data_IF_307892061042
#
_entry.id   IF_307892061042
#
_cell.length_a   1.000
_cell.length_b   1.000
_cell.length_c   1.000
_cell.angle_alpha   90.00
_cell.angle_beta   90.00
_cell.angle_gamma   90.00
#
_symmetry.space_group_name_H-M   'P 1'
#
loop_
_entity.id
_entity.type
_entity.pdbx_description
1 polymer ?
#
# COMPACT_ATOMS: atom_id res chain seq x y z
N UNK A 1 22.86 32.68 -1.43
CA UNK A 1 23.31 31.55 -1.30
C UNK A 1 21.84 30.34 -0.57
N UNK A 2 21.66 29.72 -1.60
CA UNK A 2 20.62 28.93 -1.48
C UNK A 2 20.93 27.66 -0.23
N UNK A 3 20.05 28.05 0.66
CA UNK A 3 20.16 26.45 1.73
C UNK A 3 19.03 25.66 1.23
N UNK A 4 19.73 24.43 0.71
CA UNK A 4 19.45 22.90 0.39
C UNK A 4 18.86 23.01 1.35
N UNK A 5 17.23 22.75 1.86
CA UNK A 5 16.85 21.74 2.70
C UNK A 5 17.12 20.43 2.21
N UNK A 6 17.86 19.64 3.12
CA UNK A 6 17.73 17.95 2.62
C UNK A 6 16.64 17.51 4.02
N UNK A 7 15.37 16.95 3.00
CA UNK A 7 14.33 16.44 3.52
C UNK A 7 14.56 14.61 3.56
N UNK A 8 15.56 15.02 4.90
CA UNK A 8 16.03 13.46 5.16
C UNK A 8 14.73 12.91 5.86
N UNK A 9 14.56 11.32 5.15
CA UNK A 9 13.48 10.21 5.51
C UNK A 9 12.92 10.23 6.68
N UNK A 10 11.87 10.41 7.07
CA UNK A 10 11.35 10.16 8.10
C UNK A 10 11.10 8.95 8.66
N UNK A 11 11.83 8.18 9.71
CA UNK A 11 12.00 6.94 10.47
C UNK A 11 10.19 6.37 11.15
N UNK A 12 9.89 5.08 10.29
CA UNK A 12 8.62 4.78 10.34
C UNK A 12 9.12 3.28 11.26
N UNK A 13 8.10 3.11 12.38
CA UNK A 13 8.26 1.72 13.25
C UNK A 13 7.76 0.54 11.78
N UNK A 14 8.10 -0.59 11.79
CA UNK A 14 7.95 -1.28 10.86
C UNK A 14 6.13 -1.56 10.74
N UNK A 15 5.56 -1.25 10.31
CA UNK A 15 3.72 -2.09 10.31
C UNK A 15 4.14 -3.41 9.34
N UNK A 16 3.78 -4.30 10.26
CA UNK A 16 3.99 -5.60 9.24
C UNK A 16 2.78 -5.81 9.19
N UNK A 17 2.16 -6.00 7.64
CA UNK A 17 1.20 -6.24 6.97
C UNK A 17 0.77 -7.43 6.29
N UNK A 18 -0.41 -8.86 6.48
CA UNK A 18 -0.34 -9.80 5.94
C UNK A 18 -1.86 -10.22 5.65
N UNK A 19 -2.13 -11.47 5.38
CA UNK A 19 -3.33 -11.89 5.04
C UNK A 19 -4.92 -11.27 5.84
N UNK A 20 -4.09 -10.92 7.12
CA UNK A 20 -5.73 -10.88 8.30
C UNK A 20 -5.70 -9.39 8.80
N UNK A 21 -4.72 -8.38 7.90
CA UNK A 21 -4.85 -7.06 7.83
C UNK A 21 -4.54 -6.08 6.91
N UNK A 22 -4.59 -6.28 5.85
CA UNK A 22 -3.89 -5.54 4.66
C UNK A 22 -5.11 -4.95 3.87
N UNK A 23 -6.43 -5.75 4.07
CA UNK A 23 -7.68 -5.57 3.57
C UNK A 23 -8.59 -5.93 5.13
N UNK A 24 -10.04 -5.36 5.21
CA UNK A 24 -11.07 -6.00 6.42
C UNK A 24 -11.66 -6.98 5.47
N UNK A 25 -11.64 -7.05 4.32
CA UNK A 25 -12.63 -8.01 3.41
C UNK A 25 -11.80 -8.98 2.79
N UNK A 26 -10.60 -9.22 2.84
CA UNK A 26 -9.66 -10.09 2.08
C UNK A 26 -10.31 -12.13 2.55
N UNK A 27 -10.62 -11.66 3.82
CA UNK A 27 -11.13 -12.94 4.15
C UNK A 27 -12.12 -13.66 3.27
N UNK A 28 -12.97 -12.98 2.22
CA UNK A 28 -14.50 -13.30 1.46
C UNK A 28 -13.47 -13.71 -0.10
N UNK A 29 -12.21 -13.32 -0.45
CA UNK A 29 -11.61 -13.38 -1.61
C UNK A 29 -10.87 -14.98 -1.65
N UNK A 30 -10.68 -15.65 -2.54
CA UNK A 30 -9.88 -16.66 -3.41
C UNK A 30 -8.50 -16.32 -3.56
N UNK A 31 -8.10 -15.00 -3.48
CA UNK A 31 -6.89 -14.95 -3.95
C UNK A 31 -5.77 -13.96 -2.96
N UNK A 32 -6.41 -13.88 -1.68
CA UNK A 32 -5.92 -13.40 -0.44
C UNK A 32 -4.54 -13.03 -0.88
N UNK A 33 -3.94 -14.60 -0.70
CA UNK A 33 -2.24 -14.58 -0.50
C UNK A 33 -1.58 -13.74 -1.84
N UNK A 34 -2.70 -13.65 -3.06
CA UNK A 34 -1.71 -13.16 -4.36
C UNK A 34 -2.02 -11.75 -3.92
N UNK A 35 -3.25 -11.70 -3.71
CA UNK A 35 -3.10 -9.39 -3.13
C UNK A 35 -2.62 -8.97 -2.40
N UNK A 36 -1.96 -9.74 -1.23
CA UNK A 36 -1.13 -9.29 -0.18
C UNK A 36 0.60 -9.36 -0.82
N UNK A 37 0.61 -10.65 -2.14
CA UNK A 37 2.55 -10.71 -2.32
C UNK A 37 1.84 -9.61 -3.42
N UNK A 38 1.25 -9.33 -4.32
CA UNK A 38 0.92 -7.93 -5.37
C UNK A 38 1.25 -6.85 -5.20
N UNK A 39 0.42 -6.81 -3.48
CA UNK A 39 0.53 -5.13 -2.75
C UNK A 39 1.96 -5.28 -2.29
N UNK A 40 2.54 -6.05 -1.96
CA UNK A 40 4.14 -6.39 -1.51
C UNK A 40 5.34 -5.64 -2.82
N UNK A 41 4.93 -6.39 -4.13
CA UNK A 41 5.05 -6.04 -4.89
C UNK A 41 5.03 -4.30 -5.87
N UNK A 42 4.22 -3.82 -5.29
CA UNK A 42 3.52 -2.17 -5.58
C UNK A 42 2.66 -2.60 -6.94
N UNK A 43 2.42 -3.77 -7.43
CA UNK A 43 1.46 -4.00 -8.07
C UNK A 43 0.32 -3.48 -8.13
N UNK A 44 -0.49 -3.96 -6.83
CA UNK A 44 -1.53 -3.18 -6.03
C UNK A 44 -1.00 -1.85 -5.51
N UNK A 45 -1.32 -0.91 -5.29
CA UNK A 45 -0.98 0.01 -4.57
C UNK A 45 -2.21 -0.26 -3.20
N UNK A 46 -0.70 0.08 -2.45
CA UNK A 46 -1.56 0.02 -0.86
C UNK A 46 -1.77 1.87 -0.47
N UNK A 47 -2.90 2.68 -0.70
CA UNK A 47 -3.15 4.23 -0.29
C UNK A 47 -2.95 3.95 1.24
N UNK A 48 -2.21 4.24 2.25
CA UNK A 48 -2.39 3.98 3.48
C UNK A 48 -3.50 5.12 4.22
N UNK A 49 -3.76 6.25 3.47
CA UNK A 49 -5.52 7.09 3.65
C UNK A 49 -6.95 6.56 2.51
N UNK A 50 -6.33 5.40 1.83
CA UNK A 50 -7.25 5.18 1.39
C UNK A 50 -8.84 4.32 2.09
N UNK A 51 -9.64 3.27 1.02
CA UNK A 51 -10.39 2.71 1.82
C UNK A 51 -9.72 1.18 2.43
N UNK A 52 -10.23 0.90 3.36
CA UNK A 52 -9.90 -0.17 4.39
C UNK A 52 -10.72 -1.62 3.78
N UNK A 53 -11.28 -1.25 2.42
CA UNK A 53 -11.56 -2.89 1.58
C UNK A 53 -11.13 -2.53 0.30
N UNK A 54 -10.73 -4.09 -0.17
CA UNK A 54 -10.16 -4.34 -1.38
C UNK A 54 -11.38 -4.70 -2.43
N UNK A 55 -12.47 -5.00 -2.16
CA UNK A 55 -13.69 -5.44 -2.17
C UNK A 55 -12.99 -6.44 -3.81
N UNK A 56 -13.30 -7.60 -3.63
CA UNK A 56 -12.34 -8.45 -4.54
C UNK A 56 -13.56 -8.70 -5.67
N UNK A 57 -14.58 -8.85 -5.45
CA UNK A 57 -15.82 -9.45 -6.28
C UNK A 57 -16.26 -7.96 -7.16
N UNK A 58 -16.30 -7.13 -6.91
CA UNK A 58 -16.26 -5.59 -7.71
C UNK A 58 -15.15 -6.24 -8.98
N UNK A 59 -15.89 -5.28 -10.29
CA UNK A 59 -15.36 -5.31 -11.42
C UNK A 59 -13.71 -4.20 -11.23
N UNK A 60 -12.70 -4.51 -12.02
CA UNK A 60 -11.56 -3.34 -11.96
C UNK A 60 -11.88 -2.72 -13.24
N UNK A 61 -11.88 -1.43 -12.67
CA UNK A 61 -12.34 -0.53 -14.03
C UNK A 61 -11.13 -0.06 -14.54
N UNK A 62 -11.03 0.36 -16.07
CA UNK A 62 -10.04 0.55 -16.47
C UNK A 62 -9.10 2.29 -16.01
N UNK A 63 -9.80 2.88 -15.22
CA UNK A 63 -9.22 4.11 -14.48
C UNK A 63 -8.86 3.38 -13.42
N UNK A 64 -8.64 2.62 -12.31
CA UNK A 64 -8.30 1.91 -11.56
C UNK A 64 -7.05 1.52 -11.96
N UNK A 65 -6.81 0.48 -13.24
CA UNK A 65 -5.27 -0.55 -13.76
C UNK A 65 -4.48 1.08 -14.28
N UNK A 66 -5.27 1.95 -14.58
CA UNK A 66 -4.25 2.91 -15.49
C UNK A 66 -3.69 3.50 -13.86
N UNK A 67 -4.40 3.62 -13.09
CA UNK A 67 -3.63 3.95 -11.63
C UNK A 67 -2.66 3.16 -11.21
N UNK A 68 -3.20 1.99 -11.50
CA UNK A 68 -1.99 0.80 -10.75
C UNK A 68 -0.94 0.54 -11.05
N UNK A 69 -1.39 0.19 -12.95
CA UNK A 69 0.05 0.05 -13.67
C UNK A 69 1.09 1.15 -13.59
N UNK A 70 0.11 2.49 -13.74
CA UNK A 70 1.11 4.21 -13.95
C UNK A 70 2.09 3.85 -12.47
N UNK A 71 1.43 3.65 -10.95
CA UNK A 71 2.07 3.57 -9.97
C UNK A 71 3.24 2.46 -10.41
N UNK A 72 2.63 1.41 -10.33
CA UNK A 72 3.88 0.52 -10.65
C UNK A 72 4.79 0.73 -11.21
N UNK A 73 4.79 0.96 -12.69
CA UNK A 73 5.33 1.90 -13.71
C UNK A 73 6.21 3.29 -13.02
N UNK A 74 5.94 4.05 -12.26
CA UNK A 74 6.75 5.08 -11.64
C UNK A 74 6.65 6.32 -13.16
N UNK A 75 5.62 6.37 -13.53
CA UNK A 75 5.30 7.03 -14.44
C UNK A 75 4.83 8.46 -13.81
N UNK A 76 4.93 8.67 -13.17
CA UNK A 76 4.90 9.99 -11.79
C UNK A 76 5.94 9.78 -10.91
N UNK A 77 6.17 11.29 -10.52
CA UNK A 77 6.68 11.00 -8.74
C UNK A 77 6.03 10.65 -7.89
N UNK A 78 6.59 10.17 -6.44
CA UNK A 78 5.58 9.71 -5.73
C UNK A 78 5.17 10.66 -4.85
N UNK A 79 3.46 10.35 -4.51
CA UNK A 79 2.81 11.17 -3.94
C UNK A 79 2.24 12.02 -5.27
N UNK A 80 2.52 12.47 -6.32
CA UNK A 80 1.11 12.71 -7.49
C UNK A 80 -0.04 12.22 -7.30
N UNK A 81 -0.85 13.44 -7.94
CA UNK A 81 -2.52 12.90 -7.83
C UNK A 81 -2.92 11.64 -8.69
N UNK A 82 -3.86 11.33 -8.38
CA UNK A 82 -4.37 9.33 -9.09
C UNK A 82 -4.41 10.30 -10.57
N UNK A 83 -5.06 11.37 -10.96
CA UNK A 83 -5.32 12.06 -11.97
C UNK A 83 -4.35 12.64 -13.00
N UNK A 84 -3.05 12.73 -12.32
CA UNK A 84 -1.83 12.92 -13.41
C UNK A 84 -1.31 11.11 -13.47
N UNK A 85 -1.94 10.56 -12.47
CA UNK A 85 -0.70 9.11 -12.79
C UNK A 85 -1.75 8.30 -14.03
N UNK A 86 -2.71 8.65 -13.79
CA UNK A 86 -3.76 7.85 -14.52
C UNK A 86 -3.92 8.82 -16.25
N UNK A 87 -3.39 9.67 -16.53
CA UNK A 87 -3.32 10.56 -17.62
C UNK A 87 -2.01 9.66 -18.57
N UNK A 88 -0.53 10.12 -17.46
CA UNK A 88 0.08 9.42 -17.88
C UNK A 88 0.36 8.12 -18.38
N UNK A 89 -0.50 7.24 -17.70
CA UNK A 89 -0.64 5.90 -18.40
C UNK A 89 -1.43 5.33 -19.21
N UNK A 90 -2.68 6.41 -19.59
CA UNK A 90 -3.02 6.42 -21.12
C UNK A 90 -2.36 7.10 -22.23
N UNK A 91 -1.51 7.95 -22.14
CA UNK A 91 -0.73 8.75 -22.76
C UNK A 91 0.52 7.20 -23.00
N UNK A 92 0.86 6.99 -22.25
CA UNK A 92 1.70 5.48 -22.49
C UNK A 92 0.96 3.95 -23.41
N UNK A 93 -0.05 4.35 -23.64
CA UNK A 93 -0.69 3.30 -24.06
C UNK A 93 -0.70 2.36 -22.99
N UNK A 94 -0.59 2.01 -21.72
CA UNK A 94 -1.19 1.23 -20.89
C UNK A 94 -2.31 0.74 -20.88
N UNK A 95 -3.70 1.65 -21.09
CA UNK A 95 -5.06 0.97 -21.67
C UNK A 95 -5.48 1.91 -22.74
N UNK A 96 -6.49 1.81 -22.99
CA UNK A 96 -7.08 2.35 -24.84
C UNK A 96 -8.17 3.16 -23.99
N UNK A 97 -8.50 3.37 -22.79
CA UNK A 97 -8.90 4.44 -22.50
C UNK A 97 -9.43 4.26 -20.80
N UNK A 98 -9.86 5.31 -20.22
CA UNK A 98 -10.21 5.57 -18.86
C UNK A 98 -11.68 4.83 -18.65
N UNK A 99 -12.72 4.91 -19.62
CA UNK A 99 -13.55 4.49 -19.26
C UNK A 99 -14.19 3.45 -19.22
N UNK A 100 -15.32 2.63 -18.78
CA UNK A 100 -15.83 1.10 -18.66
C UNK A 100 -14.69 0.20 -17.27
N UNK A 101 -15.16 -1.12 -17.38
CA UNK A 101 -14.15 -1.94 -17.09
C UNK A 101 -13.00 -2.59 -17.72
N UNK A 102 -12.28 -3.06 -16.65
CA UNK A 102 -10.69 -4.11 -17.10
C UNK A 102 -11.18 -5.04 -18.11
N UNK A 103 -10.49 -5.42 -18.62
CA UNK A 103 -10.26 -6.83 -20.16
C UNK A 103 -9.12 -7.44 -19.37
N UNK A 104 -9.33 -8.71 -19.62
CA UNK A 104 -7.68 -9.47 -19.63
C UNK A 104 -6.51 -9.16 -20.43
N UNK A 105 -7.20 -8.26 -21.75
CA UNK A 105 -6.32 -7.98 -22.70
C UNK A 105 -5.62 -6.86 -22.20
N UNK A 106 -6.51 -5.81 -21.60
CA UNK A 106 -6.18 -4.48 -21.00
C UNK A 106 -4.90 -4.82 -19.57
N UNK A 107 -5.14 -5.53 -18.76
CA UNK A 107 -4.30 -6.24 -17.96
C UNK A 107 -2.79 -6.85 -18.21
N UNK A 108 -2.92 -7.58 -19.49
CA UNK A 108 -1.88 -8.09 -20.52
C UNK A 108 -1.28 -7.06 -21.36
N UNK A 109 -1.75 -6.01 -21.66
CA UNK A 109 -1.16 -5.00 -22.02
C UNK A 109 -0.28 -4.28 -20.91
N UNK A 110 -1.29 -3.22 -20.27
CA UNK A 110 -0.66 -2.45 -18.61
C UNK A 110 0.72 -3.32 -18.08
N UNK A 111 0.65 -4.43 -18.14
CA UNK A 111 1.63 -5.55 -17.28
C UNK A 111 2.53 -6.58 -17.96
N UNK A 112 2.34 -6.53 -19.36
CA UNK A 112 2.92 -7.54 -20.14
C UNK A 112 2.93 -7.47 -21.39
N UNK A 113 3.27 -6.42 -21.87
CA UNK A 113 2.95 -5.38 -22.89
C UNK A 113 2.27 -6.21 -23.81
N UNK A 114 1.31 -6.75 -23.64
CA UNK A 114 0.46 -7.46 -24.60
C UNK A 114 1.23 -8.64 -25.40
N UNK A 115 1.78 -9.46 -24.55
CA UNK A 115 2.89 -10.45 -25.14
C UNK A 115 2.29 -11.95 -24.07
N UNK A 116 1.55 -12.02 -23.53
CA UNK A 116 0.56 -13.11 -23.32
C UNK A 116 -0.26 -13.73 -24.00
N UNK A 117 -0.58 -15.06 -24.34
CA UNK A 117 -1.11 -15.68 -24.64
C UNK A 117 -2.50 -15.92 -23.81
N UNK A 118 -3.57 -14.86 -24.04
CA UNK A 118 -4.58 -14.73 -23.10
C UNK A 118 -5.70 -15.54 -23.59
N UNK A 119 -6.57 -16.60 -23.33
CA UNK A 119 -8.05 -17.00 -23.34
C UNK A 119 -8.72 -16.09 -22.94
N UNK A 120 -9.54 -15.57 -23.92
CA UNK A 120 -11.15 -14.83 -23.32
C UNK A 120 -10.43 -13.63 -23.31
N UNK A 121 -9.46 -12.69 -23.95
CA UNK A 121 -8.89 -11.17 -23.79
C UNK A 121 -9.73 -10.45 -23.60
N UNK A 122 -11.24 -10.25 -24.59
CA UNK A 122 -11.73 -9.24 -24.16
C UNK A 122 -13.00 -9.48 -22.56
N UNK A 123 -12.82 -10.15 -22.27
CA UNK A 123 -13.66 -10.62 -20.52
C UNK A 123 -13.39 -9.91 -19.63
N UNK A 124 -14.19 -8.97 -18.95
CA UNK A 124 -14.10 -8.19 -17.85
C UNK A 124 -13.87 -8.85 -16.89
N UNK A 125 -12.84 -8.20 -15.75
CA UNK A 125 -12.57 -8.90 -14.81
C UNK A 125 -12.96 -8.11 -13.76
N UNK A 126 -12.86 -8.87 -12.34
CA UNK A 126 -12.79 -8.31 -10.69
C UNK A 126 -11.73 -8.50 -10.61
N UNK A 127 -11.39 -7.28 -9.78
CA UNK A 127 -10.31 -7.43 -8.89
C UNK A 127 -9.40 -8.59 -8.38
N UNK A 128 -10.40 -9.60 -7.92
CA UNK A 128 -9.87 -11.14 -7.54
C UNK A 128 -9.19 -11.38 -8.71
N UNK A 129 -9.84 -11.86 -10.03
CA UNK A 129 -9.20 -12.10 -11.47
C UNK A 129 -8.46 -11.45 -11.57
N UNK A 130 -7.77 -10.15 -11.48
CA UNK A 130 -6.58 -9.84 -11.50
C UNK A 130 -5.29 -10.12 -11.12
N UNK A 131 -5.96 -10.32 -8.98
CA UNK A 131 -4.67 -10.64 -8.34
C UNK A 131 -4.46 -12.08 -9.13
N UNK A 132 -5.06 -12.98 -9.29
CA UNK A 132 -4.60 -14.43 -9.89
C UNK A 132 -4.10 -14.21 -10.78
N UNK A 133 -4.36 -13.76 -12.04
CA UNK A 133 -4.34 -13.21 -13.58
C UNK A 133 -2.48 -12.78 -13.02
N UNK A 134 -2.65 -11.94 -12.73
CA UNK A 134 -1.41 -11.16 -12.66
C UNK A 134 -0.29 -12.12 -11.60
N UNK A 135 -0.62 -12.47 -10.60
CA UNK A 135 0.33 -13.41 -10.10
C UNK A 135 0.70 -14.55 -10.77
N UNK A 136 0.28 -15.53 -11.52
CA UNK A 136 0.17 -16.79 -12.52
C UNK A 136 1.07 -16.12 -13.31
N UNK A 137 1.46 -14.71 -13.59
CA UNK A 137 2.11 -14.43 -15.31
C UNK A 137 3.22 -13.58 -14.26
N UNK A 138 3.36 -13.34 -12.98
CA UNK A 138 4.54 -12.70 -12.27
C UNK A 138 5.47 -12.78 -13.14
N UNK A 139 6.31 -14.39 -13.34
CA UNK A 139 7.61 -14.44 -13.88
C UNK A 139 7.66 -14.45 -15.10
N UNK A 140 6.99 -14.50 -15.80
CA UNK A 140 6.97 -14.16 -17.11
C UNK A 140 7.17 -12.96 -17.60
N UNK A 141 8.46 -12.82 -18.96
CA UNK A 141 8.95 -12.13 -19.15
C UNK A 141 8.43 -10.86 -20.29
N UNK A 142 8.34 -9.68 -20.24
CA UNK A 142 7.49 -9.00 -20.91
C UNK A 142 8.98 -7.99 -21.60
N UNK A 143 9.47 -7.97 -22.48
CA UNK A 143 10.46 -7.09 -22.72
C UNK A 143 11.65 -7.26 -22.36
N UNK A 144 12.14 -8.94 -22.05
CA UNK A 144 12.99 -9.29 -21.39
C UNK A 144 13.14 -9.00 -20.12
N UNK A 145 12.18 -8.74 -18.91
CA UNK A 145 11.90 -8.53 -17.41
C UNK A 145 10.52 -8.80 -16.86
N UNK A 146 10.84 -9.31 -16.21
CA UNK A 146 9.70 -9.84 -15.09
C UNK A 146 9.03 -8.57 -14.51
N UNK A 147 7.85 -8.93 -13.78
CA UNK A 147 7.46 -7.99 -12.62
C UNK A 147 8.33 -7.56 -11.88
N UNK A 148 9.28 -8.47 -11.44
CA UNK A 148 10.07 -8.24 -10.08
C UNK A 148 11.14 -7.35 -10.28
N UNK A 149 11.87 -7.68 -12.24
CA UNK A 149 12.65 -6.64 -12.51
C UNK A 149 12.47 -5.05 -12.46
N UNK A 150 11.25 -5.10 -13.41
CA UNK A 150 10.47 -4.07 -13.48
C UNK A 150 10.09 -2.90 -12.33
N UNK A 151 9.59 -3.96 -11.17
CA UNK A 151 9.85 -3.52 -9.64
C UNK A 151 10.85 -3.06 -9.54
N UNK A 152 11.88 -3.48 -9.80
CA UNK A 152 13.41 -2.83 -8.95
C UNK A 152 13.17 -3.72 -7.95
N UNK A 153 13.31 -5.34 -7.83
CA UNK A 153 13.22 -6.20 -6.64
C UNK A 153 14.13 -6.92 -7.04
N UNK A 154 14.86 -6.98 -6.00
CA UNK A 154 16.51 -8.13 -5.63
C UNK A 154 15.84 -9.39 -4.90
N UNK A 155 16.17 -10.48 -5.36
CA UNK A 155 15.96 -11.80 -4.69
C UNK A 155 16.70 -11.75 -3.40
N UNK A 156 15.59 -11.70 -2.45
CA UNK A 156 16.16 -12.79 -1.30
C UNK A 156 16.44 -13.79 -0.56
N UNK A 157 16.74 -13.38 0.86
CA UNK A 157 17.01 -15.07 1.39
C UNK A 157 16.04 -16.38 1.22
N UNK A 158 16.27 -17.46 1.27
CA UNK A 158 15.35 -18.20 1.54
C UNK A 158 16.12 -18.87 2.63
N UNK A 159 15.34 -20.17 3.24
CA UNK A 159 15.33 -20.84 4.22
C UNK A 159 15.09 -20.80 5.39
N UNK A 160 15.53 -21.01 6.58
CA UNK A 160 15.32 -21.03 8.33
C UNK A 160 15.57 -19.69 8.46
N UNK A 161 14.94 -18.75 9.52
CA UNK A 161 14.98 -17.80 9.77
C UNK A 161 15.82 -18.86 11.09
N UNK A 162 17.59 -18.26 11.42
CA UNK A 162 18.06 -18.29 12.64
C UNK A 162 17.92 -17.70 14.14
N UNK A 163 17.11 -16.24 13.68
CA UNK A 163 17.26 -15.36 14.51
C UNK A 163 16.60 -14.32 14.05
N UNK A 164 15.52 -13.26 14.57
CA UNK A 164 15.05 -12.07 14.47
C UNK A 164 15.96 -11.34 15.78
N UNK A 165 16.34 -9.99 15.30
CA UNK A 165 16.42 -8.77 16.18
C UNK A 165 15.92 -7.27 15.93
N UNK A 166 15.46 -7.12 16.83
CA UNK A 166 15.31 -5.83 16.73
C UNK A 166 16.51 -4.58 17.33
N UNK A 167 16.35 -3.14 16.68
CA UNK A 167 17.41 -2.54 16.85
C UNK A 167 16.33 -0.83 16.85
N UNK A 168 16.58 0.15 18.02
CA UNK A 168 16.34 1.33 17.44
C UNK A 168 17.30 1.79 16.49
N UNK A 169 16.42 2.59 15.43
CA UNK A 169 17.52 3.77 14.49
C UNK A 169 16.55 5.25 15.11
N UNK A 170 17.07 6.45 15.42
CA UNK A 170 16.52 7.61 15.67
C UNK A 170 16.83 8.54 14.31
N UNK A 171 16.04 9.32 14.01
CA UNK A 171 15.94 10.17 13.04
C UNK A 171 16.41 11.21 13.52
N UNK A 172 16.94 12.53 12.20
CA UNK A 172 17.87 13.49 12.70
C UNK A 172 16.86 14.61 13.89
N UNK A 173 15.57 14.41 14.06
CA UNK A 173 14.52 14.78 14.89
C UNK A 173 15.02 14.05 16.69
N UNK A 174 15.62 12.89 16.00
CA UNK A 174 15.70 12.42 17.62
C UNK A 174 14.71 11.13 18.12
N UNK A 175 13.15 11.33 17.29
CA UNK A 175 12.80 10.40 17.06
C UNK A 175 13.15 8.70 17.25
N UNK A 176 12.68 7.79 18.07
CA UNK A 176 13.09 6.42 17.56
C UNK A 176 12.31 5.92 16.79
N UNK A 177 12.72 4.86 15.94
CA UNK A 177 12.19 3.48 15.42
C UNK A 177 12.58 2.32 15.29
N UNK A 178 11.76 1.66 15.81
CA UNK A 178 12.69 -0.40 15.65
C UNK A 178 12.22 -0.54 14.05
N UNK A 179 13.55 -0.91 14.18
CA UNK A 179 14.08 -1.88 13.28
C UNK A 179 14.15 -3.09 12.75
N UNK A 180 12.98 -4.19 12.53
CA UNK A 180 13.69 -5.76 12.58
C UNK A 180 14.69 -6.09 11.57
N UNK A 181 15.52 -7.03 12.07
CA UNK A 181 16.42 -7.61 11.31
C UNK A 181 16.18 -9.33 11.39
N UNK A 182 15.91 -9.83 10.08
CA UNK A 182 16.51 -11.40 9.82
C UNK A 182 17.36 -11.98 9.95
N UNK A 183 17.79 -12.77 10.41
CA UNK A 183 19.14 -13.74 10.05
C UNK A 183 19.30 -14.93 9.24
N UNK A 184 19.19 -15.32 8.19
CA UNK A 184 19.37 -16.22 7.56
C UNK A 184 20.60 -16.78 7.23
N UNK A 185 21.32 -17.74 7.46
CA UNK A 185 22.43 -18.62 6.85
C UNK A 185 23.51 -17.56 7.12
N UNK A 186 23.42 -16.94 8.78
CA UNK A 186 24.34 -16.07 9.15
C UNK A 186 24.36 -14.53 8.35
N UNK A 187 23.57 -13.86 7.55
CA UNK A 187 23.55 -12.75 6.53
C UNK A 187 22.26 -12.13 7.57
N UNK A 188 22.32 -10.99 8.27
CA UNK A 188 21.31 -10.07 8.71
C UNK A 188 20.63 -9.64 7.39
N UNK A 189 19.56 -9.55 7.48
CA UNK A 189 18.57 -8.72 6.83
C UNK A 189 17.72 -7.55 6.81
N UNK A 190 17.87 -6.53 6.77
CA UNK A 190 16.62 -5.16 7.52
C UNK A 190 15.13 -5.78 6.87
N UNK A 191 14.29 -5.59 7.81
CA UNK A 191 12.73 -5.82 7.20
C UNK A 191 12.24 -4.26 7.29
N UNK A 192 11.64 -3.79 5.95
CA UNK A 192 11.16 -2.55 5.79
C UNK A 192 10.29 -1.86 6.60
N UNK A 193 9.71 -0.65 6.27
CA UNK A 193 8.55 -0.08 7.23
C UNK A 193 6.90 -0.45 6.99
N UNK A 194 7.23 -1.03 6.12
CA UNK A 194 5.91 -1.52 5.53
C UNK A 194 5.70 -2.74 4.66
N UNK A 195 6.92 -4.02 5.34
CA UNK A 195 6.49 -5.15 4.49
C UNK A 195 5.21 -5.70 4.68
N UNK A 196 5.28 -6.84 3.39
CA UNK A 196 4.10 -7.97 3.23
C UNK A 196 5.29 -9.04 3.22
N UNK A 197 4.23 -9.87 3.84
CA UNK A 197 4.46 -11.15 5.06
C UNK A 197 3.15 -12.18 4.74
N UNK A 198 3.66 -13.29 3.92
CA UNK A 198 2.31 -13.69 3.65
C UNK A 198 3.09 -15.55 4.61
N UNK A 199 1.96 -16.03 5.04
CA UNK A 199 1.75 -17.30 5.48
C UNK A 199 2.27 -16.82 6.86
N UNK A 200 2.31 -15.81 7.31
CA UNK A 200 2.92 -15.62 9.58
C UNK A 200 1.95 -14.56 10.07
N UNK A 201 2.25 -14.89 11.05
CA UNK A 201 1.63 -13.63 12.13
C UNK A 201 2.70 -12.35 11.74
N UNK A 202 2.12 -11.28 12.19
CA UNK A 202 2.85 -10.20 12.05
C UNK A 202 3.94 -9.68 13.07
N UNK A 203 4.06 -10.38 14.58
CA UNK A 203 5.33 -10.29 14.80
C UNK A 203 6.12 -11.06 13.94
N UNK A 204 7.42 -10.07 14.40
CA UNK A 204 8.48 -11.15 13.72
C UNK A 204 9.68 -11.86 14.98
N UNK A 205 8.95 -11.63 16.37
CA UNK A 205 9.54 -12.73 17.28
C UNK A 205 8.98 -14.17 17.12
N UNK A 206 7.51 -14.22 16.29
CA UNK A 206 7.22 -15.32 15.80
C UNK A 206 7.76 -16.39 14.34
N UNK A 207 9.12 -15.49 14.01
CA UNK A 207 9.27 -15.89 12.97
C UNK A 207 10.63 -16.82 13.33
N UNK A 208 11.56 -16.99 13.82
CA UNK A 208 12.59 -17.22 14.06
C UNK A 208 12.26 -19.36 14.56
N UNK A 209 13.39 -19.60 13.22
CA UNK A 209 13.11 -21.28 13.19
C UNK A 209 12.44 -21.76 11.94
N UNK A 210 11.36 -20.53 11.50
CA UNK A 210 10.64 -20.62 10.21
C UNK A 210 11.20 -20.60 9.21
N UNK A 211 10.75 -21.48 7.90
CA UNK A 211 11.32 -21.17 7.05
C UNK A 211 10.78 -20.33 5.86
N UNK A 212 11.67 -19.41 5.23
CA UNK A 212 11.48 -18.55 4.39
C UNK A 212 11.08 -19.06 2.89
N UNK A 213 10.04 -19.58 2.21
CA UNK A 213 10.20 -19.93 0.61
C UNK A 213 10.44 -18.94 0.01
N UNK A 214 10.19 -17.84 0.07
CA UNK A 214 10.37 -16.56 -1.31
C UNK A 214 10.77 -15.45 -0.08
N UNK A 215 11.31 -14.49 -0.70
CA UNK A 215 11.57 -13.36 -0.32
C UNK A 215 12.09 -12.37 -1.10
N UNK A 216 11.78 -11.17 -1.34
CA UNK A 216 11.83 -9.68 -1.85
C UNK A 216 12.47 -8.75 -1.63
N UNK A 217 13.27 -7.72 -1.96
CA UNK A 217 14.44 -7.04 -1.07
C UNK A 217 13.99 -5.92 -2.32
N UNK A 218 13.81 -4.79 -1.83
CA UNK A 218 14.04 -3.33 -2.66
C UNK A 218 15.41 -2.47 -1.62
N UNK A 219 15.38 -1.60 -2.65
CA UNK A 219 16.77 -0.60 -2.22
C UNK A 219 15.88 0.54 -1.86
N UNK A 220 15.84 1.16 -0.48
CA UNK A 220 15.42 2.28 -0.17
C UNK A 220 16.13 3.62 0.27
N UNK A 221 15.38 4.39 -0.50
CA UNK A 221 16.39 5.76 -0.50
C UNK A 221 16.92 5.95 0.63
N UNK A 222 18.34 6.10 0.83
CA UNK A 222 18.54 6.76 2.30
C UNK A 222 19.25 5.69 2.91
N UNK A 223 19.09 4.32 2.81
CA UNK A 223 19.35 3.25 3.69
C UNK A 223 20.94 2.79 2.70
N UNK A 224 21.56 2.03 3.21
CA UNK A 224 22.89 1.53 2.50
C UNK A 224 22.84 0.26 1.79
N UNK A 225 21.92 -0.88 2.97
CA UNK A 225 21.51 -2.08 1.57
C UNK A 225 20.05 -2.07 1.73
N UNK A 226 19.70 -3.04 0.69
CA UNK A 226 18.25 -3.22 0.16
C UNK A 226 17.83 -3.87 2.01
N UNK A 227 16.60 -3.49 1.68
CA UNK A 227 15.61 -4.06 2.76
C UNK A 227 14.56 -5.28 2.22
N UNK A 228 14.19 -6.04 3.35
CA UNK A 228 13.02 -7.16 2.67
C UNK A 228 11.64 -6.16 2.75
N UNK A 229 11.30 -6.68 1.50
CA UNK A 229 10.09 -5.96 1.33
C UNK A 229 8.52 -6.70 1.16
N UNK A 230 9.29 -7.84 0.48
CA UNK A 230 8.03 -9.02 0.50
C UNK A 230 8.92 -10.40 1.24
N UNK A 231 7.71 -11.33 2.21
CA UNK A 231 8.51 -12.47 2.89
C UNK A 231 7.07 -13.44 2.89
N UNK A 232 7.34 -14.50 2.07
CA UNK A 232 6.64 -15.77 2.17
C UNK A 232 7.33 -16.88 2.79
N UNK A 233 6.79 -17.35 4.66
CA UNK A 233 7.23 -18.53 4.89
C UNK A 233 6.56 -19.64 4.21
N UNK A 234 7.09 -20.99 4.32
CA UNK A 234 6.25 -22.41 4.36
C UNK A 234 5.22 -22.48 4.91
N UNK A 235 3.93 -22.90 4.36
CA UNK A 235 2.52 -22.78 4.66
C UNK A 235 3.28 -24.08 6.13
N UNK A 236 2.70 -23.86 6.89
CA UNK A 236 2.48 -24.56 8.12
C UNK A 236 1.56 -25.51 8.26
N UNK A 237 1.61 -26.37 8.43
CA UNK A 237 0.23 -27.39 8.09
C UNK A 237 -0.52 -27.15 9.38
N UNK A 238 -0.19 -26.31 10.28
CA UNK A 238 -0.83 -26.08 12.09
C UNK A 238 -1.11 -24.13 11.36
N UNK A 239 -1.01 -23.71 10.49
CA UNK A 239 -1.49 -22.82 10.43
C UNK A 239 -3.09 -21.60 9.80
N UNK A 240 -3.96 -23.15 9.46
CA UNK A 240 -5.52 -22.90 8.95
C UNK A 240 -6.13 -22.51 9.98
N UNK A 241 -5.60 -22.50 11.58
CA UNK A 241 -6.44 -22.82 12.90
C UNK A 241 -6.56 -21.61 13.64
N UNK A 242 -5.85 -20.43 13.20
CA UNK A 242 -6.02 -19.04 13.82
C UNK A 242 -7.24 -18.41 14.05
N UNK A 243 -7.97 -18.07 15.25
CA UNK A 243 -9.79 -18.17 15.07
C UNK A 243 -9.52 -17.04 14.34
N UNK A 244 -10.78 -16.87 13.22
CA UNK A 244 -11.30 -15.93 12.83
C UNK A 244 -11.82 -14.94 13.74
N UNK A 245 -11.57 -13.82 13.61
CA UNK A 245 -12.08 -12.88 14.93
C UNK A 245 -14.08 -12.98 15.10
N UNK A 246 -14.41 -13.66 16.02
CA UNK A 246 -15.75 -13.75 15.99
C UNK A 246 -16.87 -12.38 15.70
N UNK A 247 -17.78 -12.79 14.66
CA UNK A 247 -18.79 -11.84 14.19
C UNK A 247 -19.70 -11.68 15.46
N UNK A 248 -19.41 -10.43 16.35
CA UNK A 248 -20.04 -9.67 17.10
C UNK A 248 -21.78 -9.99 16.54
N UNK A 249 -22.44 -10.90 17.37
CA UNK A 249 -23.81 -11.21 17.05
C UNK A 249 -24.50 -10.19 17.72
N UNK A 250 -25.77 -9.96 16.91
CA UNK A 250 -27.33 -9.49 17.31
C UNK A 250 -27.08 -8.32 18.25
N UNK A 251 -27.81 -7.03 18.21
CA UNK A 251 -28.83 -6.34 18.73
C UNK A 251 -30.05 -5.81 17.80
N UNK A 252 -30.74 -7.20 17.49
CA UNK A 252 -32.28 -6.78 17.18
C UNK A 252 -33.13 -5.96 18.32
N UNK A 253 -34.24 -5.29 17.97
CA UNK A 253 -35.27 -4.81 18.88
C UNK A 253 -35.23 -3.52 19.87
N UNK A 254 -35.64 -2.43 19.48
CA UNK A 254 -36.90 -2.31 20.08
C UNK A 254 -37.42 -0.73 19.43
N UNK A 255 -38.80 -1.41 18.61
CA UNK A 255 -39.55 0.14 18.33
C UNK A 255 -40.35 0.78 18.94
N UNK A 256 -40.84 1.80 19.48
CA UNK A 256 -42.00 2.56 19.49
C UNK A 256 -42.02 4.12 19.37
N UNK A 257 -43.03 4.15 18.73
CA UNK A 257 -43.48 5.21 18.02
C UNK A 257 -43.65 6.87 18.90
N UNK A 258 -43.63 7.71 18.48
CA UNK A 258 -44.45 8.56 19.03
C UNK A 258 -44.51 9.64 17.52
N UNK A 259 -45.67 10.33 17.39
CA UNK A 259 -46.37 11.13 16.56
C UNK A 259 -45.82 12.80 16.49
N UNK A 260 -45.95 13.66 15.37
CA UNK A 260 -45.62 14.98 15.64
C UNK A 260 -45.88 16.21 16.50
N UNK A 261 -44.95 16.99 16.84
CA UNK A 261 -45.78 18.39 16.83
C UNK A 261 -44.64 19.22 15.88
N UNK A 262 -45.41 20.55 15.39
CA UNK A 262 -44.41 21.37 14.87
C UNK A 262 -44.60 22.64 15.41
N UNK A 263 -42.90 23.16 15.91
CA UNK A 263 -43.28 24.75 15.91
C UNK A 263 -41.94 25.39 15.57
N UNK A 264 -41.40 26.02 14.00
CA UNK A 264 -41.43 27.19 14.46
C UNK A 264 -39.78 27.76 15.20
N UNK A 265 -38.87 28.12 13.93
CA UNK A 265 -37.96 29.14 14.08
C UNK A 265 -36.96 29.47 14.96
N UNK A 266 -36.01 29.58 15.33
CA UNK A 266 -34.38 30.34 15.57
C UNK A 266 -33.19 29.91 14.62
N UNK A 267 -32.50 31.47 14.13
CA UNK A 267 -31.73 31.55 13.72
C UNK A 267 -30.37 31.70 14.32
N UNK A 268 -29.39 30.71 14.01
CA UNK A 268 -28.12 31.03 15.10
C UNK A 268 -27.10 30.95 14.66
N UNK A 269 -26.72 31.64 13.70
CA UNK A 269 -25.11 31.33 13.55
C UNK A 269 -24.05 31.37 14.24
N UNK A 270 -23.41 29.82 14.95
CA UNK A 270 -22.59 30.76 15.64
C UNK A 270 -21.13 30.86 14.70
N UNK A 271 -21.04 32.48 14.68
CA UNK A 271 -19.32 32.50 14.83
C UNK A 271 -18.45 32.30 15.15
N UNK A 272 -17.36 32.06 14.76
CA UNK A 272 -15.98 31.98 15.33
C UNK A 272 -15.13 30.48 15.20
N UNK A 273 -13.82 31.11 14.16
CA UNK A 273 -13.01 31.65 14.62
C UNK A 273 -12.46 32.58 13.63
N UNK A 274 -12.80 33.95 13.15
CA UNK A 274 -11.83 35.16 12.61
C UNK A 274 -11.13 35.89 13.09
N UNK A 275 -11.47 35.94 14.12
CA UNK A 275 -10.16 36.93 15.16
C UNK A 275 -8.99 36.51 15.11
N UNK A 276 -8.60 34.59 14.61
CA UNK A 276 -6.96 34.82 14.91
C UNK A 276 -6.36 35.11 13.56
N UNK A 277 -7.17 35.22 12.51
CA UNK A 277 -6.66 35.55 11.49
C UNK A 277 -6.07 37.01 11.12
N UNK A 278 -6.97 38.11 11.87
CA UNK A 278 -6.76 39.50 11.86
C UNK A 278 -5.28 39.81 12.64
N UNK A 279 -5.26 39.22 13.53
CA UNK A 279 -4.34 39.83 14.69
C UNK A 279 -2.75 39.04 14.17
N UNK A 280 -2.66 37.60 13.27
CA UNK A 280 -1.80 37.34 12.69
C UNK A 280 -1.21 38.02 11.56
N UNK A 281 -2.03 38.72 10.66
CA UNK A 281 -1.91 39.88 9.27
C UNK A 281 -1.54 41.38 10.29
N UNK A 282 -1.88 41.62 11.38
CA UNK A 282 -1.31 42.70 11.91
C UNK A 282 0.38 42.54 12.76
N UNK A 283 0.86 40.90 12.90
CA UNK A 283 1.59 40.97 13.90
C UNK A 283 3.16 40.89 12.63
N UNK A 284 2.40 40.46 11.41
CA UNK A 284 3.39 40.19 10.30
C UNK A 284 3.55 41.79 9.52
N UNK A 285 2.95 42.35 9.43
CA UNK A 285 2.57 43.60 8.75
C UNK A 285 3.24 45.09 9.43
N UNK A 286 3.49 44.49 10.52
CA UNK A 286 4.25 45.58 11.77
C UNK A 286 5.67 45.04 11.90
N UNK A 287 6.17 43.00 11.50
CA UNK A 287 7.36 43.29 11.70
C UNK A 287 8.26 43.87 10.14
N UNK A 288 7.32 43.26 9.14
CA UNK A 288 7.98 44.05 8.02
C UNK A 288 8.22 45.57 7.66
N UNK A 289 7.37 46.19 8.60
CA UNK A 289 7.93 47.53 8.07
C UNK A 289 8.52 48.17 8.86
N UNK A 290 9.32 47.48 10.60
CA UNK A 290 10.02 48.12 10.91
C UNK A 290 11.76 47.47 10.67
N UNK A 291 11.83 46.64 9.58
CA UNK A 291 13.03 46.26 8.98
C UNK A 291 13.43 46.84 7.68
N UNK A 292 12.53 47.73 7.71
CA UNK A 292 12.74 48.92 6.20
C UNK A 292 13.49 50.07 6.51
N UNK A 293 13.67 50.25 7.80
CA UNK A 293 14.09 51.57 8.48
C UNK A 293 15.33 51.95 9.02
N UNK A 294 16.07 50.55 9.08
CA UNK A 294 17.69 50.64 9.30
C UNK A 294 18.72 50.11 8.47
#
# INVERSE_FOLDING_TARGET
MAMLVWLLPSLVSAHIVNEQNLYDDLQYSKATSQIVYLSGLGVIPYDHHGSTLFSPQEKLTREELAYWAGTFGKLQESGAARTEVTAAALAKGLVPSLDGNATYADVNQAYFAGKLAVQDAGRELTREQFALFVFEHRKDEAEGKSLYDRGGFLAGPTGKVDKVSVREEKDAEGKAAKVYSLTVSGTAYDVSAHPRVLQAAVDPAEWEGRAIQEAWLMNVAGKPQPQLQLIQFEQSANASAQPKKAASADHEHEHAGHEAAASSDESGSSLIPLVIVVVLLVLVGGFLFTRKRK
#
